data_IF_936500048631
#
_entry.id   IF_936500048631
#
_cell.length_a   1.000
_cell.length_b   1.000
_cell.length_c   1.000
_cell.angle_alpha   90.00
_cell.angle_beta   90.00
_cell.angle_gamma   90.00
#
_symmetry.space_group_name_H-M   'P 1'
#
loop_
_entity.id
_entity.type
_entity.pdbx_description
1 polymer ?
#
# COMPACT_ATOMS: atom_id res chain seq x y z
N UNK A 1 20.40 -20.08 -15.98
CA UNK A 1 19.67 -18.99 -15.90
C UNK A 1 18.98 -19.58 -14.58
N UNK A 2 18.59 -19.46 -13.45
CA UNK A 2 17.55 -19.20 -12.25
C UNK A 2 16.32 -19.23 -12.65
N UNK A 3 15.45 -19.52 -12.01
CA UNK A 3 13.73 -19.57 -12.90
C UNK A 3 13.49 -18.44 -12.54
N UNK A 4 13.61 -17.83 -11.70
CA UNK A 4 13.13 -16.72 -10.75
C UNK A 4 13.83 -15.22 -11.78
N UNK A 5 15.51 -15.51 -12.27
CA UNK A 5 15.76 -14.36 -12.91
C UNK A 5 15.16 -14.36 -14.87
N UNK A 6 14.68 -15.55 -15.09
CA UNK A 6 14.68 -15.52 -16.44
C UNK A 6 12.96 -14.84 -16.03
N UNK A 7 12.36 -14.96 -14.96
CA UNK A 7 10.73 -14.56 -15.09
C UNK A 7 10.83 -13.28 -15.38
N UNK A 8 12.10 -12.78 -14.33
CA UNK A 8 12.26 -11.20 -14.19
C UNK A 8 13.05 -10.55 -15.20
N UNK A 9 13.63 -11.20 -16.34
CA UNK A 9 14.54 -10.61 -17.38
C UNK A 9 13.09 -10.35 -18.34
N UNK A 10 12.38 -11.03 -18.57
CA UNK A 10 11.12 -11.30 -19.51
C UNK A 10 10.13 -10.10 -19.07
N UNK A 11 9.59 -10.34 -17.59
CA UNK A 11 8.61 -9.25 -17.43
C UNK A 11 9.61 -7.74 -18.12
N UNK A 12 10.86 -7.19 -17.65
CA UNK A 12 11.32 -6.01 -17.53
C UNK A 12 11.77 -5.70 -19.66
N UNK A 13 11.72 -6.77 -19.90
CA UNK A 13 12.25 -6.91 -21.73
C UNK A 13 10.63 -6.53 -22.15
N UNK A 14 9.14 -7.26 -22.07
CA UNK A 14 8.08 -6.91 -22.61
C UNK A 14 7.30 -5.31 -21.90
N UNK A 15 8.46 -5.04 -21.00
CA UNK A 15 7.69 -3.39 -20.51
C UNK A 15 8.45 -2.68 -21.23
N UNK A 16 9.88 -3.11 -21.18
CA UNK A 16 10.90 -2.25 -22.67
C UNK A 16 10.03 -1.93 -23.75
N UNK A 17 9.91 -3.44 -24.37
CA UNK A 17 8.73 -3.62 -25.95
C UNK A 17 7.65 -2.69 -26.21
N UNK A 18 6.99 -2.72 -24.73
CA UNK A 18 5.79 -1.68 -25.13
C UNK A 18 5.54 -0.51 -24.85
N UNK A 19 7.15 0.15 -24.25
CA UNK A 19 7.31 1.35 -24.68
C UNK A 19 7.74 2.03 -25.88
N UNK A 20 8.67 0.62 -26.25
CA UNK A 20 9.07 0.99 -27.99
C UNK A 20 7.79 1.02 -28.68
N UNK A 21 6.99 0.07 -28.77
CA UNK A 21 5.61 0.20 -29.31
C UNK A 21 4.84 1.31 -29.51
N UNK A 22 4.73 1.46 -28.16
CA UNK A 22 4.10 3.38 -28.14
C UNK A 22 5.18 4.37 -28.66
N UNK A 23 5.89 4.44 -28.59
CA UNK A 23 6.81 5.63 -29.34
C UNK A 23 7.08 5.57 -30.67
N UNK A 24 6.69 4.27 -31.03
CA UNK A 24 6.63 3.92 -33.00
C UNK A 24 5.17 3.97 -33.34
N UNK A 25 3.97 4.04 -32.98
CA UNK A 25 2.68 3.87 -33.05
C UNK A 25 2.16 5.19 -32.85
N UNK A 26 2.96 6.37 -31.80
CA UNK A 26 2.37 7.02 -31.26
C UNK A 26 2.36 8.53 -32.60
N UNK A 27 1.31 8.58 -33.41
CA UNK A 27 1.14 9.35 -34.19
C UNK A 27 1.19 10.97 -33.88
N UNK A 28 1.94 11.69 -33.71
CA UNK A 28 2.02 12.78 -33.10
C UNK A 28 1.36 14.04 -34.24
N UNK A 29 0.03 13.95 -34.24
CA UNK A 29 -1.28 15.29 -34.32
C UNK A 29 -0.44 16.35 -33.52
N UNK A 30 -0.01 17.37 -34.36
CA UNK A 30 0.32 18.60 -34.14
C UNK A 30 -0.84 19.82 -33.62
N UNK A 31 -1.90 19.31 -33.29
CA UNK A 31 -2.62 20.04 -33.13
C UNK A 31 -2.93 20.05 -31.24
N UNK A 32 -2.66 21.27 -31.24
CA UNK A 32 -2.78 22.26 -29.73
C UNK A 32 -2.50 21.19 -28.58
N UNK A 33 -1.00 21.30 -28.38
CA UNK A 33 -0.70 20.02 -27.53
C UNK A 33 -0.96 20.93 -25.82
N UNK A 34 -1.10 22.05 -25.93
CA UNK A 34 -1.74 23.10 -24.43
C UNK A 34 -2.79 22.70 -23.92
N UNK A 35 -4.09 22.12 -24.45
CA UNK A 35 -5.09 21.61 -23.88
C UNK A 35 -5.20 20.27 -23.48
N UNK A 36 -4.67 19.53 -23.72
CA UNK A 36 -4.11 18.28 -23.67
C UNK A 36 -2.94 18.02 -22.57
N UNK A 37 -2.00 19.13 -22.38
CA UNK A 37 -1.70 19.08 -21.59
C UNK A 37 -2.21 19.63 -19.65
N UNK A 38 -3.29 20.15 -20.07
CA UNK A 38 -3.93 20.51 -18.69
C UNK A 38 -4.98 19.20 -17.59
N UNK A 39 -5.05 19.29 -16.81
CA UNK A 39 -5.24 18.73 -15.87
C UNK A 39 -7.20 18.86 -16.02
N UNK A 40 -7.58 17.31 -16.68
CA UNK A 40 -9.01 16.89 -16.63
C UNK A 40 -9.57 17.08 -15.35
N UNK A 41 -10.91 18.63 -15.07
CA UNK A 41 -11.36 18.61 -14.47
C UNK A 41 -13.36 18.52 -14.75
N UNK A 42 -14.02 17.37 -15.46
CA UNK A 42 -14.92 17.56 -16.06
C UNK A 42 -14.83 18.89 -17.27
N UNK A 43 -13.92 19.37 -18.06
CA UNK A 43 -13.87 20.16 -18.96
C UNK A 43 -14.39 22.00 -18.63
N UNK A 44 -13.75 21.85 -17.16
CA UNK A 44 -13.33 23.06 -16.47
C UNK A 44 -11.56 23.13 -16.29
N UNK A 45 -11.49 24.83 -16.30
CA UNK A 45 -10.20 24.84 -15.70
C UNK A 45 -10.25 24.60 -14.04
N UNK A 46 -9.12 23.67 -13.58
CA UNK A 46 -9.30 23.27 -11.92
C UNK A 46 -9.66 24.80 -11.42
N UNK A 47 -10.36 24.06 -9.82
CA UNK A 47 -10.95 24.81 -9.19
C UNK A 47 -9.64 25.73 -8.36
N UNK A 48 -8.81 24.33 -7.77
CA UNK A 48 -8.07 24.63 -6.61
C UNK A 48 -6.97 23.64 -7.22
N UNK A 49 -6.07 24.31 -6.36
CA UNK A 49 -4.41 23.18 -6.40
C UNK A 49 -4.46 21.54 -6.38
N UNK A 50 -3.73 21.28 -7.05
CA UNK A 50 -4.14 19.69 -6.83
C UNK A 50 -3.66 19.28 -5.56
N UNK A 51 -2.72 19.73 -4.88
CA UNK A 51 -2.01 19.33 -3.69
C UNK A 51 -2.69 20.28 -2.88
N UNK A 52 -3.87 19.89 -2.76
CA UNK A 52 -4.96 20.78 -1.58
C UNK A 52 -5.26 20.06 -0.14
N UNK A 53 -5.33 20.80 0.87
CA UNK A 53 -5.18 19.36 2.25
C UNK A 53 -5.99 18.81 2.05
N UNK A 54 -6.17 17.53 2.26
CA UNK A 54 -6.88 16.46 2.55
C UNK A 54 -7.58 15.81 3.83
N UNK A 55 -8.29 15.16 4.02
CA UNK A 55 -8.59 14.78 5.52
C UNK A 55 -8.08 14.06 6.14
N UNK A 56 -7.08 14.54 7.32
CA UNK A 56 -6.91 13.61 8.29
C UNK A 56 -6.92 12.21 8.68
N UNK A 57 -8.54 12.27 8.91
CA UNK A 57 -9.09 10.89 9.22
C UNK A 57 -8.08 9.66 8.04
N UNK A 58 -7.97 10.04 6.71
CA UNK A 58 -7.14 9.06 5.92
C UNK A 58 -5.66 8.90 6.60
N UNK A 59 -5.11 9.86 6.75
CA UNK A 59 -3.62 9.68 7.27
C UNK A 59 -3.62 9.07 8.59
N UNK A 60 -4.56 9.31 9.20
CA UNK A 60 -4.61 8.32 10.43
C UNK A 60 -4.67 6.43 10.32
N UNK A 61 -5.77 6.60 9.06
CA UNK A 61 -5.76 4.99 8.83
C UNK A 61 -4.26 4.49 8.02
N UNK A 62 -3.57 5.43 7.47
CA UNK A 62 -2.59 5.29 6.72
C UNK A 62 -1.33 4.52 7.67
N UNK A 63 -1.12 5.42 9.11
CA UNK A 63 -0.10 4.85 10.28
C UNK A 63 -0.64 4.23 10.78
N UNK A 64 -1.79 3.94 11.21
CA UNK A 64 -2.48 2.98 12.03
C UNK A 64 -2.20 1.36 10.62
N UNK A 65 -2.12 1.59 9.90
CA UNK A 65 -1.72 0.60 8.39
C UNK A 65 -0.47 0.06 9.17
N UNK A 66 0.43 0.90 9.49
CA UNK A 66 2.03 0.88 9.21
C UNK A 66 2.34 0.18 10.32
N UNK A 67 1.94 0.42 11.55
CA UNK A 67 1.74 -0.17 12.52
C UNK A 67 1.25 -1.79 12.60
N UNK A 68 0.25 -2.31 11.84
CA UNK A 68 -0.33 -3.04 12.24
C UNK A 68 0.48 -4.07 11.32
N UNK A 69 1.37 -3.52 10.11
CA UNK A 69 2.04 -4.42 9.27
C UNK A 69 3.03 -4.94 10.06
N UNK A 70 3.76 -3.74 10.91
CA UNK A 70 5.25 -4.32 12.03
C UNK A 70 4.96 -5.06 12.90
N UNK A 71 3.39 -5.10 13.09
CA UNK A 71 3.31 -6.21 14.42
C UNK A 71 2.59 -7.37 13.66
N UNK A 72 2.13 -7.33 12.45
CA UNK A 72 2.66 -9.10 11.46
C UNK A 72 4.01 -9.03 11.65
N UNK A 73 4.64 -8.54 10.99
CA UNK A 73 5.96 -9.32 10.41
C UNK A 73 6.56 -9.57 11.91
N UNK A 74 6.32 -8.81 13.02
CA UNK A 74 6.77 -9.71 14.04
C UNK A 74 6.02 -10.84 15.27
N UNK A 75 4.86 -11.13 14.71
CA UNK A 75 4.19 -12.47 14.41
C UNK A 75 4.66 -13.89 13.79
N UNK A 76 5.88 -13.05 12.64
CA UNK A 76 6.13 -14.41 11.79
C UNK A 76 7.30 -15.46 12.61
N UNK A 77 8.42 -14.41 13.31
CA UNK A 77 9.36 -15.57 14.05
C UNK A 77 8.79 -16.45 14.98
N UNK A 78 7.79 -15.87 15.58
CA UNK A 78 7.19 -16.61 16.81
C UNK A 78 6.38 -17.68 16.12
N UNK A 79 5.92 -17.99 15.18
CA UNK A 79 5.27 -18.96 14.48
C UNK A 79 6.44 -19.99 14.01
N UNK A 80 7.20 -19.66 13.61
CA UNK A 80 8.53 -20.66 13.71
C UNK A 80 8.99 -21.08 14.27
N UNK A 81 9.09 -20.93 15.87
CA UNK A 81 9.32 -20.98 16.96
C UNK A 81 8.38 -23.00 17.38
N UNK A 82 7.49 -22.44 17.50
CA UNK A 82 6.43 -24.04 17.93
C UNK A 82 7.44 -25.39 17.46
N UNK A 83 7.88 -25.36 16.54
CA UNK A 83 9.08 -26.31 16.39
C UNK A 83 9.91 -26.68 17.27
N UNK A 84 9.81 -26.13 18.23
CA UNK A 84 11.06 -26.40 18.79
C UNK A 84 10.17 -27.17 20.61
N UNK A 85 11.31 -27.48 21.31
CA UNK A 85 11.05 -28.15 22.80
C UNK A 85 10.26 -27.22 23.67
N UNK A 86 10.49 -25.93 23.34
CA UNK A 86 9.88 -24.97 24.52
C UNK A 86 8.45 -24.52 24.12
N UNK A 87 7.72 -25.51 23.84
CA UNK A 87 6.34 -25.37 23.53
C UNK A 87 5.54 -24.01 24.41
N UNK A 88 6.11 -24.29 26.15
CA UNK A 88 5.00 -23.68 27.09
C UNK A 88 5.69 -22.52 26.72
N UNK A 89 6.47 -22.25 27.14
CA UNK A 89 6.97 -20.66 27.28
C UNK A 89 6.98 -19.99 25.97
N UNK A 90 6.80 -20.71 24.69
CA UNK A 90 6.42 -19.55 23.17
C UNK A 90 4.94 -19.97 23.25
N UNK A 91 4.40 -20.98 23.20
CA UNK A 91 3.14 -19.97 23.66
C UNK A 91 2.66 -19.70 24.53
N UNK A 92 2.77 -19.44 25.68
CA UNK A 92 2.27 -18.18 26.27
C UNK A 92 2.71 -16.80 26.07
N UNK A 93 4.03 -16.67 25.48
CA UNK A 93 4.73 -15.48 24.72
C UNK A 93 3.71 -15.18 23.53
N UNK A 94 3.70 -15.98 22.90
CA UNK A 94 2.80 -15.71 22.10
C UNK A 94 1.19 -15.19 22.44
N UNK A 95 0.43 -16.02 23.28
CA UNK A 95 -0.70 -15.55 23.61
C UNK A 95 -0.37 -14.42 23.97
N UNK A 96 0.28 -13.65 25.24
CA UNK A 96 0.37 -12.97 25.75
C UNK A 96 0.87 -11.35 24.43
N UNK A 97 1.61 -11.85 23.54
CA UNK A 97 1.74 -10.79 21.99
C UNK A 97 0.20 -10.68 21.84
N UNK A 98 -0.48 -11.31 21.35
CA UNK A 98 -1.85 -11.58 20.70
C UNK A 98 -2.59 -10.57 21.81
N UNK A 99 -3.04 -10.64 22.73
CA UNK A 99 -3.38 -9.71 23.85
C UNK A 99 -3.49 -8.22 23.79
N UNK A 100 -2.09 -7.97 23.65
CA UNK A 100 -1.48 -6.81 23.56
C UNK A 100 -2.10 -5.96 22.32
N UNK A 101 -2.05 -6.83 21.12
CA UNK A 101 -2.30 -6.43 20.09
C UNK A 101 -3.85 -6.35 19.67
N UNK A 102 -4.62 -7.15 20.27
CA UNK A 102 -6.10 -7.03 20.67
C UNK A 102 -6.70 -5.76 21.87
N UNK A 103 -5.70 -5.73 22.68
CA UNK A 103 -6.51 -4.17 23.41
C UNK A 103 -5.59 -3.12 22.69
N UNK A 104 -4.67 -2.88 21.93
CA UNK A 104 -4.49 -1.77 20.85
C UNK A 104 -5.48 -1.34 20.16
N UNK A 105 -5.78 -2.56 19.21
CA UNK A 105 -7.25 -2.01 18.53
C UNK A 105 -8.07 -1.75 19.12
N UNK A 106 -8.66 -2.58 20.34
CA UNK A 106 -10.03 -2.04 21.03
C UNK A 106 -9.88 -0.55 21.60
N UNK A 107 -8.49 0.01 22.01
CA UNK A 107 -8.14 1.14 22.20
C UNK A 107 -8.53 2.10 20.78
N UNK A 108 -7.99 1.73 19.54
CA UNK A 108 -7.71 2.34 18.54
C UNK A 108 -9.31 3.05 18.26
N UNK A 109 -10.32 1.47 18.21
CA UNK A 109 -11.88 1.66 17.80
C UNK A 109 -12.60 2.78 18.48
N UNK A 110 -12.04 2.70 20.14
CA UNK A 110 -12.99 3.51 20.76
C UNK A 110 -12.91 4.99 20.66
N UNK A 111 -11.28 5.19 19.81
CA UNK A 111 -11.61 6.79 19.96
C UNK A 111 -11.69 6.98 18.78
N UNK A 112 -12.37 6.19 17.84
CA UNK A 112 -13.32 6.32 16.31
C UNK A 112 -12.08 6.58 15.23
N UNK A 113 -10.76 5.74 15.50
CA UNK A 113 -10.01 6.10 14.49
C UNK A 113 -10.57 5.27 12.96
N UNK A 114 -11.36 4.21 13.45
CA UNK A 114 -11.71 3.32 12.40
C UNK A 114 -13.09 3.87 11.75
N UNK A 115 -13.73 4.31 12.10
CA UNK A 115 -15.20 5.05 11.50
C UNK A 115 -15.05 6.05 10.60
N UNK A 116 -15.28 5.62 9.03
CA UNK A 116 -15.44 5.85 7.83
C UNK A 116 -16.35 7.17 7.93
N UNK A 117 -17.60 6.61 8.04
CA UNK A 117 -18.83 7.53 7.92
C UNK A 117 -19.53 8.02 9.15
N UNK A 118 -18.66 9.35 9.68
CA UNK A 118 -19.76 9.83 10.88
C UNK A 118 -19.01 11.45 10.43
N UNK A 119 -20.10 12.04 9.34
CA UNK A 119 -20.18 13.00 8.68
C UNK A 119 -20.61 14.04 9.81
#
# INVERSE_FOLDING_TARGET
MNMFILMISFTVVLCGALVVVYYVTNYISYSDFSEKLTPFECGFDPLSKMRSPFSVRFFLLVVLFLIFDVEIALLFPVLSIFGTNTLLTSVSAFAFFILILLFGMFHEWNEGALDWLNS
#
